data_IF_063391207928
#
_entry.id   IF_063391207928
#
_cell.length_a   1.000
_cell.length_b   1.000
_cell.length_c   1.000
_cell.angle_alpha   90.00
_cell.angle_beta   90.00
_cell.angle_gamma   90.00
#
_symmetry.space_group_name_H-M   'P 1'
#
loop_
_entity.id
_entity.type
_entity.pdbx_description
1 polymer ?
#
# COMPACT_ATOMS: atom_id res chain seq x y z
N UNK A 1 -6.47 17.18 8.88
CA UNK A 1 -4.80 16.91 8.77
C UNK A 1 -4.37 17.34 9.79
N UNK A 2 -4.19 16.38 10.97
CA UNK A 2 -3.36 16.49 11.77
C UNK A 2 -1.88 15.99 11.13
N UNK A 3 -0.72 16.82 11.48
CA UNK A 3 0.48 16.66 11.44
C UNK A 3 0.97 15.34 11.63
N UNK A 4 0.28 14.28 12.45
CA UNK A 4 1.29 13.45 12.81
C UNK A 4 1.08 12.23 12.30
N UNK A 5 2.19 11.41 12.23
CA UNK A 5 3.03 9.75 11.23
C UNK A 5 1.82 8.71 11.77
N UNK A 6 1.03 8.84 10.34
CA UNK A 6 0.78 7.14 10.80
C UNK A 6 1.05 5.72 10.79
N UNK A 7 1.44 4.91 11.51
CA UNK A 7 1.95 3.56 11.80
C UNK A 7 1.37 3.10 10.84
N UNK A 8 2.41 2.23 9.67
CA UNK A 8 1.80 1.47 8.68
C UNK A 8 2.61 0.04 9.32
N UNK A 9 1.71 -0.98 8.97
CA UNK A 9 2.01 -2.79 9.04
C UNK A 9 2.03 -3.35 7.63
N UNK A 10 3.24 -3.96 7.26
CA UNK A 10 3.01 -4.32 5.70
C UNK A 10 3.61 -5.64 5.67
N UNK A 11 2.59 -6.47 5.16
CA UNK A 11 2.93 -7.69 5.05
C UNK A 11 2.11 -8.89 3.85
N UNK A 12 2.12 -9.92 3.89
CA UNK A 12 1.60 -11.14 3.20
C UNK A 12 0.61 -11.27 4.03
N UNK A 13 -0.61 -11.64 3.66
CA UNK A 13 -1.83 -12.49 4.50
C UNK A 13 -1.76 -13.40 3.98
N UNK A 14 -1.39 -14.62 4.04
CA UNK A 14 -1.35 -15.97 3.32
C UNK A 14 -3.02 -16.56 3.51
N UNK A 15 -3.67 -16.36 4.14
CA UNK A 15 -5.44 -16.73 4.28
C UNK A 15 -5.85 -16.03 3.45
N UNK A 16 -5.87 -14.85 2.97
CA UNK A 16 -6.42 -14.58 1.90
C UNK A 16 -5.63 -13.99 0.39
N UNK A 17 -4.54 -14.01 0.34
CA UNK A 17 -3.61 -14.53 -0.60
C UNK A 17 -3.63 -12.73 -1.30
N UNK A 18 -3.26 -12.00 -0.15
CA UNK A 18 -3.04 -10.41 -0.52
C UNK A 18 -1.79 -9.50 0.51
N UNK A 19 -1.10 -9.02 -0.52
CA UNK A 19 -0.29 -7.89 0.42
C UNK A 19 -1.04 -6.98 1.25
N UNK A 20 -0.83 -6.65 1.86
CA UNK A 20 -1.91 -5.65 3.21
C UNK A 20 -0.90 -4.50 3.32
N UNK A 21 -1.68 -3.80 3.75
CA UNK A 21 -0.61 -2.52 4.74
C UNK A 21 -1.65 -1.82 5.52
N UNK A 22 -1.82 -2.49 6.66
CA UNK A 22 -2.86 -1.69 8.17
C UNK A 22 -2.35 -0.47 8.42
N UNK A 23 -2.87 0.23 8.64
CA UNK A 23 -2.69 1.81 9.10
C UNK A 23 -3.40 2.25 10.13
N UNK A 24 -2.95 2.73 11.29
CA UNK A 24 -3.15 3.39 12.49
C UNK A 24 -3.33 4.49 12.67
N UNK A 25 -3.79 5.30 13.58
CA UNK A 25 -3.56 6.43 14.06
C UNK A 25 -2.82 6.27 15.07
N UNK A 26 -1.37 7.47 14.65
CA UNK A 26 0.08 7.24 15.16
C UNK A 26 -0.19 7.67 16.97
N UNK A 27 -1.20 8.46 17.06
CA UNK A 27 -1.68 9.36 18.40
C UNK A 27 -2.47 8.00 19.74
N UNK A 28 -3.47 7.25 18.60
CA UNK A 28 -4.70 6.51 19.72
C UNK A 28 -4.30 5.20 19.24
N UNK A 29 -3.33 4.83 18.35
CA UNK A 29 -3.05 3.01 17.85
C UNK A 29 -4.71 2.99 16.94
N UNK A 30 -5.54 3.91 17.02
CA UNK A 30 -7.21 3.58 16.22
C UNK A 30 -6.56 2.71 14.79
N UNK A 31 -7.29 1.99 14.42
CA UNK A 31 -7.47 1.19 12.73
C UNK A 31 -7.95 2.37 12.33
N UNK A 32 -7.56 2.86 10.98
CA UNK A 32 -8.03 3.66 9.99
C UNK A 32 -8.22 3.19 8.57
N UNK A 33 -7.79 1.56 8.56
CA UNK A 33 -8.21 1.03 7.43
C UNK A 33 -6.81 0.00 6.82
N UNK A 34 -7.20 -0.64 5.87
CA UNK A 34 -6.21 -1.56 5.40
C UNK A 34 -5.92 -1.35 3.80
N UNK A 35 -5.04 -0.99 3.45
CA UNK A 35 -4.72 -1.03 1.50
C UNK A 35 -4.34 -2.68 1.39
N UNK A 36 -5.19 -3.33 -0.26
CA UNK A 36 -4.81 -4.33 -0.41
C UNK A 36 -4.05 -4.51 -1.81
N UNK A 37 -3.62 -5.13 -2.09
CA UNK A 37 -2.97 -5.87 -3.46
C UNK A 37 -2.81 -7.01 -3.78
N UNK A 38 -3.47 -7.29 -5.06
CA UNK A 38 -3.03 -8.48 -5.66
C UNK A 38 -2.13 -9.31 -4.99
N UNK A 39 -1.75 -10.90 -5.19
CA UNK A 39 -0.83 -11.54 -5.26
C UNK A 39 -0.17 -12.03 -6.83
N UNK A 40 -0.14 -11.00 -7.68
CA UNK A 40 0.31 -10.95 -8.82
C UNK A 40 1.76 -11.15 -8.78
N UNK A 41 2.82 -10.60 -7.74
CA UNK A 41 4.06 -10.34 -7.95
C UNK A 41 4.56 -11.31 -7.17
N UNK A 42 6.04 -11.21 -7.59
CA UNK A 42 7.53 -11.87 -6.77
C UNK A 42 8.28 -10.55 -6.06
N UNK A 43 9.29 -10.76 -5.70
CA UNK A 43 10.26 -10.17 -5.18
C UNK A 43 9.66 -8.66 -4.30
N UNK A 44 8.48 -8.64 -3.49
CA UNK A 44 7.89 -7.80 -3.48
C UNK A 44 8.65 -6.54 -2.54
N UNK A 45 8.75 -5.70 -2.14
CA UNK A 45 9.21 -4.49 -1.65
C UNK A 45 8.21 -3.69 -1.59
N UNK A 46 7.62 -2.82 -0.55
CA UNK A 46 6.86 -1.74 0.16
C UNK A 46 7.47 -0.55 -0.49
N UNK A 47 6.76 0.94 -1.22
CA UNK A 47 7.13 2.04 -1.22
C UNK A 47 6.45 2.77 -0.78
N UNK A 48 7.05 3.97 0.07
CA UNK A 48 6.23 5.21 0.07
C UNK A 48 6.45 6.24 -0.32
N UNK A 49 5.74 6.72 -1.52
CA UNK A 49 5.52 7.77 -2.44
C UNK A 49 5.10 8.98 -1.90
N UNK A 50 6.03 10.02 -2.69
CA UNK A 50 5.18 11.18 -2.69
C UNK A 50 3.74 11.83 -2.78
N UNK A 51 2.96 12.31 -2.99
CA UNK A 51 1.34 12.98 -3.40
C UNK A 51 1.52 13.02 -5.24
N UNK A 52 1.55 11.59 -6.01
CA UNK A 52 1.38 11.66 -6.84
C UNK A 52 0.09 11.41 -7.36
N UNK A 53 -1.20 11.50 -6.50
CA UNK A 53 -2.74 11.58 -6.61
C UNK A 53 -3.32 13.12 -6.28
N UNK A 54 -2.28 14.18 -5.97
CA UNK A 54 -3.03 15.21 -5.99
C UNK A 54 -3.89 15.32 -4.43
N UNK A 55 -4.25 14.84 -3.92
CA UNK A 55 -5.14 14.55 -2.59
C UNK A 55 -4.45 15.33 -1.40
N UNK A 56 -2.92 15.76 -1.28
CA UNK A 56 -2.60 16.36 -0.09
C UNK A 56 -1.88 15.38 0.87
N UNK A 57 -1.62 13.83 0.39
CA UNK A 57 -1.31 12.90 1.29
C UNK A 57 -0.13 12.09 0.80
N UNK A 58 0.43 11.31 1.52
CA UNK A 58 1.29 10.22 0.70
C UNK A 58 1.02 9.04 0.11
N UNK A 59 1.14 8.40 -0.93
CA UNK A 59 1.07 7.33 -1.45
C UNK A 59 1.45 6.46 -1.34
N UNK A 60 0.93 4.96 -1.88
CA UNK A 60 1.43 3.81 -1.36
C UNK A 60 1.94 2.79 -2.56
N UNK A 61 2.92 1.98 -2.35
CA UNK A 61 2.82 1.28 -3.52
C UNK A 61 3.56 0.03 -3.16
N UNK A 62 3.10 -1.34 -3.88
CA UNK A 62 4.12 -2.19 -4.10
C UNK A 62 4.80 -1.97 -5.52
N UNK A 63 6.04 -2.69 -5.33
CA UNK A 63 7.19 -3.27 -6.71
C UNK A 63 7.57 -4.23 -6.80
N UNK A 64 7.49 -4.96 -7.66
CA UNK A 64 7.85 -6.39 -7.68
C UNK A 64 8.44 -6.63 -9.25
N UNK A 65 8.27 -8.31 -9.52
CA UNK A 65 7.91 -8.91 -10.65
C UNK A 65 6.52 -9.30 -10.34
N UNK A 66 6.08 -9.02 -12.26
CA UNK A 66 5.10 -10.10 -12.56
C UNK A 66 5.18 -11.38 -12.41
N UNK A 67 4.53 -12.05 -11.44
CA UNK A 67 4.90 -13.97 -11.42
C UNK A 67 4.30 -14.80 -13.16
N UNK A 68 3.67 -14.03 -13.84
CA UNK A 68 3.68 -14.75 -15.03
C UNK A 68 4.86 -14.50 -16.43
N UNK A 69 4.72 -12.79 -16.76
CA UNK A 69 6.00 -12.76 -17.33
C UNK A 69 6.72 -12.21 -16.89
N UNK A 70 7.59 -12.18 -15.36
CA UNK A 70 8.71 -11.60 -15.06
C UNK A 70 9.01 -10.11 -15.45
N UNK A 71 8.06 -9.35 -16.01
CA UNK A 71 7.78 -7.82 -16.06
C UNK A 71 8.07 -7.08 -14.39
N UNK A 72 9.12 -5.85 -14.61
CA UNK A 72 8.97 -5.36 -13.32
C UNK A 72 7.42 -4.50 -13.21
N UNK A 73 6.86 -4.52 -12.21
CA UNK A 73 6.11 -3.32 -11.84
C UNK A 73 5.79 -2.40 -10.77
N UNK A 74 5.01 -1.73 -10.72
CA UNK A 74 5.49 -0.45 -9.96
C UNK A 74 3.31 -0.46 -9.65
N UNK A 75 2.35 -1.41 -8.33
CA UNK A 75 0.78 -0.75 -8.72
C UNK A 75 1.14 -0.03 -7.21
N UNK A 76 0.45 1.60 -7.57
CA UNK A 76 -0.36 1.97 -6.47
C UNK A 76 -1.42 2.36 -5.84
N UNK A 77 -1.68 2.81 -5.04
CA UNK A 77 -2.57 2.59 -4.05
C UNK A 77 -2.88 3.90 -3.65
N UNK A 78 -3.95 4.51 -4.19
CA UNK A 78 -4.60 5.98 -3.01
C UNK A 78 -4.59 5.72 -1.67
N UNK A 79 -4.92 5.95 -0.69
CA UNK A 79 -5.17 5.60 0.21
C UNK A 79 -6.75 6.54 0.38
N UNK A 80 -7.13 7.60 0.34
CA UNK A 80 -7.98 8.14 0.41
C UNK A 80 -9.11 6.78 -0.03
N UNK A 81 -9.30 7.00 -1.69
CA UNK A 81 -10.30 5.65 -2.65
C UNK A 81 -9.62 4.56 -2.41
N UNK A 82 -8.65 3.71 -1.68
CA UNK A 82 -8.01 2.63 -1.90
C UNK A 82 -8.03 1.99 -3.26
N UNK A 83 -8.55 2.18 -4.21
CA UNK A 83 -8.33 1.87 -5.38
C UNK A 83 -7.03 2.09 -6.20
N UNK A 84 -6.76 0.66 -7.39
CA UNK A 84 -5.29 1.02 -7.92
C UNK A 84 -5.54 2.12 -9.02
N UNK A 85 -4.20 2.89 -8.99
CA UNK A 85 -4.12 3.47 -10.39
C UNK A 85 -3.05 2.84 -11.32
N UNK A 86 -3.48 2.38 -12.70
CA UNK A 86 -3.06 2.21 -13.54
C UNK A 86 -2.29 2.95 -14.52
#
# INVERSE_FOLDING_TARGET
NDSLTELGIFGFNTNVQRYQLHVFDGKSGQSLGVLNWPNTLREVTFKVLADLTGDGKKDYAIQGKHKSNGATQLIVKNWQTKQNKQ
#
